data_IF_024926131903
#
_entry.id   IF_024926131903
#
_cell.length_a   1.000
_cell.length_b   1.000
_cell.length_c   1.000
_cell.angle_alpha   90.00
_cell.angle_beta   90.00
_cell.angle_gamma   90.00
#
_symmetry.space_group_name_H-M   'P 1'
#
loop_
_entity.id
_entity.type
_entity.pdbx_description
1 polymer ?
#
# COMPACT_ATOMS: atom_id res chain seq x y z
N UNK A 1 -15.71 11.58 -5.69
CA UNK A 1 -15.27 10.56 -5.26
C UNK A 1 -14.47 11.18 -4.02
N UNK A 2 -14.89 10.51 -2.78
CA UNK A 2 -13.60 11.02 -1.39
C UNK A 2 -12.63 9.75 -1.54
N UNK A 3 -11.64 10.82 -1.30
CA UNK A 3 -9.95 10.10 -1.26
C UNK A 3 -9.80 9.44 0.20
N UNK A 4 -11.08 9.35 1.17
CA UNK A 4 -10.81 8.94 2.32
C UNK A 4 -11.68 9.52 3.32
N UNK A 5 -12.00 8.22 4.16
CA UNK A 5 -12.54 8.93 5.75
C UNK A 5 -11.65 9.10 6.28
N UNK A 6 -11.51 10.48 7.13
CA UNK A 6 -10.07 10.37 8.20
C UNK A 6 -10.85 10.56 9.42
N UNK A 7 -10.34 10.02 10.88
CA UNK A 7 -10.60 10.34 12.43
C UNK A 7 -9.64 11.17 13.18
N UNK A 8 -9.65 12.42 13.22
CA UNK A 8 -8.54 13.30 13.84
C UNK A 8 -8.75 13.30 15.54
N UNK A 9 -8.48 12.81 16.18
CA UNK A 9 -8.42 12.90 17.62
C UNK A 9 -7.30 14.19 18.49
N UNK A 10 -7.67 14.56 18.60
CA UNK A 10 -6.41 16.36 19.26
C UNK A 10 -7.50 16.76 20.58
N UNK A 11 -7.12 17.01 21.39
CA UNK A 11 -7.82 18.06 22.16
C UNK A 11 -7.70 19.67 21.96
N UNK A 12 -6.72 19.63 21.22
CA UNK A 12 -6.99 21.18 21.02
C UNK A 12 -7.48 21.09 19.14
N UNK A 13 -8.17 20.18 18.62
CA UNK A 13 -8.84 20.36 17.62
C UNK A 13 -9.15 21.13 16.89
N UNK A 14 -9.77 22.70 17.77
CA UNK A 14 -10.48 23.63 17.25
C UNK A 14 -9.15 24.58 16.71
N UNK A 15 -7.86 24.28 17.42
CA UNK A 15 -6.39 25.05 16.41
C UNK A 15 -6.45 24.61 15.60
N UNK A 16 -6.73 23.37 15.08
CA UNK A 16 -6.73 22.83 14.20
C UNK A 16 -7.42 22.69 12.29
N UNK A 17 -7.95 23.82 12.78
CA UNK A 17 -9.20 23.78 11.22
C UNK A 17 -8.46 24.56 10.24
N UNK A 18 -7.68 25.05 10.42
CA UNK A 18 -6.91 25.16 9.04
C UNK A 18 -5.97 24.41 8.33
N UNK A 19 -5.92 23.07 9.10
CA UNK A 19 -5.56 21.75 8.58
C UNK A 19 -6.74 20.91 7.75
N UNK A 20 -7.66 21.23 8.62
CA UNK A 20 -8.86 20.19 8.40
C UNK A 20 -9.43 20.43 7.05
N UNK A 21 -9.40 22.19 6.81
CA UNK A 21 -9.85 22.15 5.41
C UNK A 21 -8.67 22.59 4.37
N UNK A 22 -7.48 22.12 4.84
CA UNK A 22 -6.76 21.63 3.88
C UNK A 22 -6.76 20.08 3.36
N UNK A 23 -6.81 19.66 3.87
CA UNK A 23 -7.37 18.08 3.88
C UNK A 23 -8.60 17.69 3.10
N UNK A 24 -9.99 18.49 3.53
CA UNK A 24 -10.96 18.38 2.98
C UNK A 24 -10.85 18.95 1.43
N UNK A 25 -10.19 19.85 1.17
CA UNK A 25 -10.06 20.52 0.18
C UNK A 25 -9.01 20.02 -1.19
N UNK A 26 -8.82 18.77 -0.24
CA UNK A 26 -7.73 17.61 -0.94
C UNK A 26 -8.20 16.21 -1.55
N UNK A 27 -9.93 16.54 -0.94
CA UNK A 27 -10.99 15.12 -1.45
C UNK A 27 -11.11 14.33 0.07
N UNK A 28 -10.71 14.25 0.77
CA UNK A 28 -10.41 13.94 2.33
C UNK A 28 -11.45 14.33 3.02
N UNK A 29 -12.16 13.40 3.19
CA UNK A 29 -13.65 13.59 4.60
C UNK A 29 -13.04 13.41 5.53
N UNK A 30 -13.09 14.47 6.86
CA UNK A 30 -12.02 14.29 8.27
C UNK A 30 -13.67 14.67 9.09
N UNK A 31 -13.56 13.43 10.10
CA UNK A 31 -14.05 13.75 11.52
C UNK A 31 -13.59 13.93 12.25
N UNK A 32 -13.78 14.39 13.19
CA UNK A 32 -13.11 15.52 14.53
C UNK A 32 -13.54 14.49 16.19
N UNK A 33 -12.97 14.73 17.09
CA UNK A 33 -13.12 14.44 17.68
C UNK A 33 -12.01 15.19 19.24
N UNK A 34 -12.63 15.27 20.36
CA UNK A 34 -11.52 15.93 21.21
C UNK A 34 -10.77 15.28 22.45
N UNK A 35 -11.47 13.73 22.44
CA UNK A 35 -11.00 12.65 23.38
C UNK A 35 -11.03 11.26 23.14
N UNK A 36 -10.31 10.37 23.65
CA UNK A 36 -10.04 9.17 23.43
C UNK A 36 -11.36 8.16 23.38
N UNK A 37 -12.31 8.49 24.42
CA UNK A 37 -13.26 8.09 25.17
C UNK A 37 -14.33 8.28 23.60
N UNK A 38 -14.99 9.29 23.25
CA UNK A 38 -15.18 10.01 22.01
C UNK A 38 -15.32 9.32 20.71
N UNK A 39 -13.55 9.24 20.30
CA UNK A 39 -13.10 8.26 19.35
C UNK A 39 -13.09 7.09 19.37
N UNK A 40 -13.23 6.47 20.62
CA UNK A 40 -13.74 4.59 20.68
C UNK A 40 -14.51 4.35 20.41
N UNK A 41 -15.84 5.43 20.33
CA UNK A 41 -17.25 5.08 20.53
C UNK A 41 -17.51 5.13 19.03
N UNK A 42 -16.85 6.23 18.12
CA UNK A 42 -17.02 6.64 17.31
C UNK A 42 -16.30 5.54 16.51
N UNK A 43 -15.46 4.86 16.46
CA UNK A 43 -15.13 3.36 16.10
C UNK A 43 -15.37 2.26 16.08
N UNK A 44 -16.68 2.09 16.87
CA UNK A 44 -17.31 0.87 17.00
C UNK A 44 -18.33 1.50 16.01
N UNK A 45 -18.89 2.60 15.95
CA UNK A 45 -19.97 2.92 14.47
C UNK A 45 -19.97 3.17 13.47
N UNK A 46 -18.30 3.29 13.28
CA UNK A 46 -18.18 3.29 11.48
C UNK A 46 -16.48 3.38 11.28
N UNK A 47 -16.29 2.90 10.06
CA UNK A 47 -14.67 2.43 9.94
C UNK A 47 -14.19 3.92 8.95
N UNK A 48 -12.95 3.98 9.27
CA UNK A 48 -12.01 4.98 8.99
C UNK A 48 -11.01 4.31 7.98
N UNK A 49 -10.92 5.16 7.27
CA UNK A 49 -9.61 5.15 6.38
C UNK A 49 -8.16 5.01 6.78
N UNK A 50 -8.16 5.90 7.71
CA UNK A 50 -7.16 6.32 8.27
C UNK A 50 -7.19 7.10 9.92
N UNK A 51 -6.39 7.36 10.78
CA UNK A 51 -7.10 8.46 11.75
C UNK A 51 -5.62 8.64 12.48
N UNK A 52 -5.84 10.07 12.83
CA UNK A 52 -4.69 10.72 13.16
C UNK A 52 -5.12 11.04 14.68
N UNK A 53 -3.76 10.69 15.36
CA UNK A 53 -4.50 10.43 17.34
C UNK A 53 -3.40 11.25 17.59
N UNK A 54 -3.83 12.48 18.55
CA UNK A 54 -2.89 12.87 19.88
C UNK A 54 -2.41 11.97 20.57
N UNK A 55 -1.44 12.45 21.18
CA UNK A 55 -0.73 11.43 22.20
C UNK A 55 -1.32 11.85 23.74
N UNK A 56 -0.92 13.30 23.70
CA UNK A 56 -1.45 13.89 24.77
C UNK A 56 -2.89 14.58 24.54
N UNK A 57 -3.43 13.40 25.52
CA UNK A 57 -4.90 14.09 25.86
C UNK A 57 -5.57 13.88 27.18
N UNK A 58 -6.20 15.03 27.86
CA UNK A 58 -6.49 14.75 29.39
C UNK A 58 -7.48 13.47 28.71
N UNK A 59 -7.52 12.60 29.96
CA UNK A 59 -8.29 11.39 30.33
C UNK A 59 -7.68 10.50 29.96
N UNK A 60 -8.00 9.24 28.64
CA UNK A 60 -7.45 8.30 28.15
C UNK A 60 -6.04 8.76 27.20
N UNK A 61 -5.08 8.70 27.54
CA UNK A 61 -4.02 9.27 26.31
C UNK A 61 -4.10 8.61 24.94
N UNK A 62 -3.31 9.57 24.50
CA UNK A 62 -3.20 8.44 23.21
C UNK A 62 -2.85 7.05 22.70
N UNK A 63 -1.60 6.83 23.71
CA UNK A 63 -1.31 5.27 23.30
C UNK A 63 -2.54 3.93 24.19
N UNK A 64 -3.32 4.73 25.34
CA UNK A 64 -4.87 3.69 25.43
C UNK A 64 -5.15 3.72 24.67
N UNK A 65 -5.90 5.02 23.61
CA UNK A 65 -7.06 4.73 22.94
C UNK A 65 -6.40 3.90 21.91
N UNK A 66 -4.80 4.18 21.05
CA UNK A 66 -4.37 3.29 20.47
C UNK A 66 -5.20 1.75 20.28
N UNK A 67 -4.62 1.41 21.39
CA UNK A 67 -5.17 -0.17 22.30
C UNK A 67 -6.55 -0.49 21.68
N UNK A 68 -6.95 0.24 21.88
CA UNK A 68 -8.77 0.20 22.29
C UNK A 68 -9.01 0.11 20.54
N UNK A 69 -8.94 1.29 19.95
CA UNK A 69 -9.31 1.06 18.57
C UNK A 69 -8.76 0.29 17.77
N UNK A 70 -7.11 -0.75 18.23
CA UNK A 70 -6.86 -1.59 17.17
C UNK A 70 -7.61 -2.84 17.91
N UNK A 71 -7.86 -3.06 19.09
CA UNK A 71 -9.22 -4.12 19.35
C UNK A 71 -10.48 -3.79 18.37
N UNK A 72 -10.59 -2.95 18.32
CA UNK A 72 -12.01 -2.65 16.96
C UNK A 72 -11.55 -2.69 15.82
N UNK A 73 -10.58 -1.94 15.29
CA UNK A 73 -10.46 -1.77 14.26
C UNK A 73 -8.66 -1.95 14.02
N UNK A 74 -8.20 -3.44 13.24
CA UNK A 74 -7.25 -3.64 14.11
C UNK A 74 -6.32 -3.35 12.49
N UNK A 75 -7.40 -3.27 11.29
CA UNK A 75 -6.56 -3.09 9.85
C UNK A 75 -6.63 -1.56 9.91
N UNK A 76 -7.20 -0.40 10.89
CA UNK A 76 -7.11 0.74 10.41
C UNK A 76 -5.63 1.32 10.77
N UNK A 77 -5.41 2.35 9.79
CA UNK A 77 -4.11 2.60 10.42
C UNK A 77 -3.90 3.88 11.02
N UNK A 78 -3.15 3.73 11.66
CA UNK A 78 -3.29 5.16 13.14
C UNK A 78 -1.78 5.61 13.04
N UNK A 79 -1.97 7.19 12.80
CA UNK A 79 -0.87 8.29 12.66
C UNK A 79 -0.56 9.25 14.17
N UNK A 80 0.32 8.70 14.75
CA UNK A 80 0.29 9.43 16.12
C UNK A 80 0.77 10.92 15.66
N UNK A 81 0.27 11.83 16.39
CA UNK A 81 0.60 13.22 16.74
C UNK A 81 1.71 13.56 18.15
N UNK A 82 3.07 13.72 17.87
CA UNK A 82 3.83 14.36 19.10
C UNK A 82 3.89 15.20 19.32
N UNK A 83 4.62 15.40 20.56
CA UNK A 83 6.00 16.79 20.80
C UNK A 83 6.49 16.30 21.12
N UNK A 84 7.57 14.79 21.39
CA UNK A 84 8.85 14.58 21.62
C UNK A 84 9.36 13.46 19.96
N UNK A 85 10.52 13.55 20.50
CA UNK A 85 11.40 12.58 19.24
C UNK A 85 11.42 11.21 20.08
N UNK A 86 11.46 11.34 21.30
CA UNK A 86 12.33 10.00 22.51
C UNK A 86 10.61 9.02 22.37
N UNK A 87 10.06 9.50 21.37
CA UNK A 87 8.43 8.36 21.68
C UNK A 87 9.06 7.46 20.52
N UNK A 88 9.65 7.33 19.58
CA UNK A 88 10.16 6.47 19.07
C UNK A 88 10.75 5.21 19.71
N UNK A 89 10.96 5.39 21.04
CA UNK A 89 11.97 4.42 21.56
C UNK A 89 10.44 3.47 22.09
N UNK A 90 9.04 4.43 22.58
CA UNK A 90 8.12 3.44 22.96
C UNK A 90 7.30 2.60 21.82
N UNK A 91 7.55 3.26 20.20
CA UNK A 91 6.96 2.30 18.97
C UNK A 91 7.46 1.25 18.98
N UNK A 92 8.74 1.22 18.87
CA UNK A 92 9.86 -0.64 19.24
C UNK A 92 9.03 -1.36 20.30
N UNK A 93 8.92 -0.86 21.29
CA UNK A 93 8.10 -1.56 22.78
C UNK A 93 6.34 -1.79 22.64
N UNK A 94 5.93 -1.19 21.52
CA UNK A 94 4.49 -1.62 21.58
C UNK A 94 4.41 -2.03 20.60
N UNK A 95 5.37 -2.47 19.51
CA UNK A 95 5.15 -3.27 18.57
C UNK A 95 4.24 -3.43 17.26
N UNK A 96 4.91 -2.24 16.10
CA UNK A 96 3.67 -1.78 15.49
C UNK A 96 2.40 -1.91 14.89
N UNK A 97 2.06 -1.25 16.22
CA UNK A 97 0.71 -1.18 16.13
C UNK A 97 0.61 0.66 15.06
N UNK A 98 1.37 1.39 15.34
CA UNK A 98 1.24 2.87 14.46
C UNK A 98 1.45 2.15 13.07
N UNK A 99 0.80 3.64 12.33
CA UNK A 99 1.42 2.96 11.19
C UNK A 99 2.71 3.78 10.83
N UNK A 100 2.35 5.16 10.97
CA UNK A 100 3.51 6.52 11.14
C UNK A 100 3.24 7.26 12.31
N UNK A 101 4.26 8.10 12.43
CA UNK A 101 4.14 9.34 13.51
C UNK A 101 4.55 10.68 12.88
N UNK A 102 3.66 11.78 13.47
CA UNK A 102 4.20 13.37 12.97
C UNK A 102 4.39 13.81 14.25
N UNK A 103 5.32 14.74 14.23
CA UNK A 103 6.22 15.61 15.33
C UNK A 103 5.64 17.22 15.65
N UNK A 104 5.00 17.56 16.30
CA UNK A 104 3.89 18.75 16.72
C UNK A 104 4.97 19.58 16.15
N UNK A 105 5.15 21.41 15.39
CA UNK A 105 4.16 21.40 15.11
C UNK A 105 4.20 20.58 13.80
N UNK A 106 2.54 20.08 13.44
CA UNK A 106 2.67 19.27 12.21
C UNK A 106 2.34 20.09 10.53
N UNK A 107 2.79 19.82 10.03
CA UNK A 107 2.85 20.72 8.62
C UNK A 107 1.21 19.73 7.87
N UNK A 108 0.52 20.56 7.14
CA UNK A 108 -0.48 19.68 6.56
C UNK A 108 -0.12 19.15 5.29
N UNK A 109 1.17 19.66 4.73
CA UNK A 109 1.64 18.80 3.53
C UNK A 109 2.71 17.24 4.46
N UNK A 110 3.06 17.11 5.76
CA UNK A 110 3.38 16.12 6.16
C UNK A 110 2.31 15.18 6.06
N UNK A 111 1.11 15.79 6.68
CA UNK A 111 -0.01 14.98 7.11
C UNK A 111 -0.35 14.12 5.49
N UNK A 112 -0.58 14.97 4.40
CA UNK A 112 -0.89 14.57 3.22
C UNK A 112 0.13 13.47 2.81
N UNK A 113 1.54 13.94 3.55
CA UNK A 113 2.29 12.37 2.90
C UNK A 113 1.94 10.75 3.53
N UNK A 114 1.82 11.05 4.85
CA UNK A 114 1.51 10.13 5.38
C UNK A 114 0.60 9.57 5.10
N UNK A 115 -1.09 10.55 5.10
CA UNK A 115 -2.32 10.00 4.41
C UNK A 115 -1.92 9.27 2.95
N UNK A 116 -1.15 9.46 1.93
CA UNK A 116 -0.86 8.78 0.75
C UNK A 116 -0.24 7.59 0.85
N UNK A 117 0.93 7.62 1.65
CA UNK A 117 1.49 6.34 2.51
C UNK A 117 0.66 5.33 2.64
N UNK A 118 -0.29 5.43 3.39
CA UNK A 118 -1.06 5.01 4.20
C UNK A 118 -2.21 4.55 3.95
N UNK A 119 -3.10 5.00 3.13
CA UNK A 119 -4.27 4.69 2.76
C UNK A 119 -4.02 4.03 1.29
N UNK A 120 -3.32 5.09 0.61
CA UNK A 120 -3.14 4.51 -0.96
C UNK A 120 -2.11 3.78 -0.97
N UNK A 121 -1.42 2.80 -0.23
CA UNK A 121 -0.73 1.70 0.17
C UNK A 121 -1.00 0.65 -0.59
N UNK A 122 -2.07 0.30 -0.82
CA UNK A 122 -2.35 -0.47 -2.10
C UNK A 122 -2.73 0.16 -3.20
N UNK A 123 -2.95 1.10 -3.53
CA UNK A 123 -3.19 1.50 -4.82
C UNK A 123 -1.52 1.90 -5.59
N UNK A 124 -0.82 1.99 -4.35
CA UNK A 124 0.85 2.62 -4.80
C UNK A 124 1.59 1.05 -5.07
N UNK A 125 0.80 0.45 -4.59
CA UNK A 125 1.84 -1.11 -4.48
C UNK A 125 1.34 -1.84 -5.50
N UNK A 126 0.01 -1.93 -6.31
CA UNK A 126 -0.93 -2.24 -7.27
C UNK A 126 -0.18 -1.28 -8.57
N UNK A 127 -0.17 0.26 -8.44
CA UNK A 127 0.40 1.11 -9.79
C UNK A 127 2.05 0.73 -9.89
N UNK A 128 3.06 0.33 -8.84
CA UNK A 128 4.25 0.20 -9.36
C UNK A 128 4.48 -1.34 -9.37
N UNK A 129 3.76 -2.25 -8.78
CA UNK A 129 3.79 -3.15 -9.66
C UNK A 129 3.23 -3.88 -10.72
N UNK A 130 2.04 -3.20 -11.20
CA UNK A 130 1.48 -3.37 -12.86
C UNK A 130 2.57 -2.16 -13.29
N UNK A 131 3.22 -1.50 -13.07
CA UNK A 131 3.89 -0.87 -14.37
C UNK A 131 5.43 -1.71 -14.05
N UNK A 132 5.79 -2.10 -13.15
CA UNK A 132 7.12 -2.99 -12.91
C UNK A 132 6.61 -4.31 -13.88
N UNK A 133 5.31 -5.13 -13.45
CA UNK A 133 5.42 -5.84 -14.71
C UNK A 133 5.08 -5.71 -16.27
N UNK A 134 4.39 -4.53 -16.30
CA UNK A 134 4.32 -4.08 -18.16
C UNK A 134 5.70 -3.81 -18.44
N UNK A 135 6.58 -2.74 -17.38
CA UNK A 135 7.98 -2.81 -18.29
C UNK A 135 8.74 -5.04 -18.46
N UNK A 136 8.54 -5.25 -17.64
CA UNK A 136 8.76 -6.81 -17.77
C UNK A 136 8.43 -7.20 -18.96
N UNK A 137 7.06 -7.39 -18.99
CA UNK A 137 6.32 -8.17 -20.15
C UNK A 137 6.54 -7.56 -21.32
N UNK A 138 7.08 -6.01 -21.49
CA UNK A 138 7.73 -5.71 -22.94
C UNK A 138 9.08 -6.14 -22.84
N UNK A 139 9.86 -6.05 -21.91
CA UNK A 139 11.34 -7.01 -22.04
C UNK A 139 11.12 -8.16 -22.40
N UNK A 140 10.52 -9.10 -21.81
CA UNK A 140 9.60 -10.41 -21.91
C UNK A 140 10.06 -10.88 -23.92
N UNK A 141 9.00 -10.12 -24.15
CA UNK A 141 8.65 -9.95 -25.37
C UNK A 141 9.52 -9.89 -26.37
N UNK A 142 10.72 -8.71 -26.09
CA UNK A 142 11.71 -8.16 -26.78
C UNK A 142 12.62 -9.07 -26.90
N UNK A 143 12.65 -9.76 -25.69
CA UNK A 143 14.07 -11.26 -25.67
C UNK A 143 13.57 -12.59 -26.32
N UNK A 144 11.89 -12.82 -26.32
CA UNK A 144 11.42 -13.62 -27.44
C UNK A 144 12.08 -13.86 -28.70
N UNK A 145 11.83 -12.37 -28.99
CA UNK A 145 12.17 -11.96 -31.02
C UNK A 145 14.07 -12.56 -30.64
N UNK A 146 14.41 -12.25 -30.05
CA UNK A 146 16.31 -12.62 -30.07
C UNK A 146 16.56 -13.43 -29.72
N UNK A 147 15.42 -14.43 -29.02
CA UNK A 147 16.50 -15.77 -28.44
C UNK A 147 16.81 -16.68 -29.32
N UNK A 148 17.95 -17.10 -29.17
CA UNK A 148 18.91 -18.11 -30.19
C UNK A 148 18.90 -19.73 -29.22
N UNK A 149 19.43 -19.65 -28.37
CA UNK A 149 19.75 -20.51 -27.33
C UNK A 149 18.36 -21.28 -26.59
N UNK A 150 18.62 -22.71 -26.38
CA UNK A 150 17.80 -23.25 -25.03
C UNK A 150 17.62 -22.48 -23.95
N UNK A 151 19.14 -22.43 -23.58
CA UNK A 151 19.18 -21.17 -22.43
C UNK A 151 18.31 -19.67 -22.33
N UNK A 152 18.62 -18.91 -23.49
CA UNK A 152 17.58 -18.13 -23.48
C UNK A 152 16.23 -18.42 -23.34
N UNK A 153 15.68 -19.61 -23.82
CA UNK A 153 13.90 -20.19 -23.33
C UNK A 153 13.67 -20.19 -21.80
N UNK A 154 15.11 -21.32 -21.56
CA UNK A 154 14.75 -21.52 -20.21
C UNK A 154 14.70 -19.97 -19.16
N UNK A 155 15.22 -18.99 -19.43
CA UNK A 155 15.29 -17.40 -18.69
C UNK A 155 14.19 -17.07 -18.84
N UNK A 156 13.37 -16.92 -20.06
CA UNK A 156 11.97 -16.74 -20.47
C UNK A 156 11.25 -17.11 -19.54
N UNK A 157 11.25 -18.43 -19.38
CA UNK A 157 10.18 -19.35 -18.64
C UNK A 157 10.29 -18.81 -17.23
N UNK A 158 11.56 -19.06 -16.47
CA UNK A 158 12.17 -18.86 -15.23
C UNK A 158 11.29 -17.43 -15.06
N UNK A 159 11.33 -16.28 -15.93
CA UNK A 159 10.75 -15.05 -15.67
C UNK A 159 8.82 -15.27 -15.39
N UNK A 160 8.08 -15.99 -16.49
CA UNK A 160 6.92 -16.51 -16.17
C UNK A 160 6.55 -17.33 -14.68
N UNK A 161 6.94 -18.10 -14.82
CA UNK A 161 7.04 -19.02 -13.77
C UNK A 161 7.31 -18.14 -12.47
N UNK A 162 8.14 -16.97 -12.53
CA UNK A 162 8.23 -16.11 -11.00
C UNK A 162 7.03 -15.30 -10.76
N UNK A 163 6.87 -14.65 -12.30
CA UNK A 163 5.38 -14.06 -11.78
C UNK A 163 4.20 -14.93 -11.69
N UNK A 164 3.91 -15.84 -12.08
CA UNK A 164 2.66 -16.83 -12.03
C UNK A 164 2.58 -17.20 -10.48
N UNK A 165 3.92 -16.81 -9.72
CA UNK A 165 4.16 -17.39 -8.09
C UNK A 165 3.55 -15.77 -7.22
N UNK A 166 3.81 -14.77 -8.00
CA UNK A 166 4.10 -13.47 -6.92
C UNK A 166 2.49 -12.88 -7.89
N UNK A 167 1.53 -12.87 -8.56
CA UNK A 167 0.55 -12.92 -8.81
C UNK A 167 -0.26 -13.55 -7.76
N UNK A 168 -0.84 -12.73 -7.06
CA UNK A 168 -2.28 -12.97 -6.33
C UNK A 168 -3.12 -13.38 -7.14
N UNK A 169 -4.16 -14.01 -6.95
CA UNK A 169 -5.77 -14.62 -7.66
C UNK A 169 -6.54 -13.05 -7.85
N UNK A 170 -5.89 -11.96 -7.48
CA UNK A 170 -7.27 -10.74 -7.51
C UNK A 170 -6.74 -10.11 -8.39
N UNK A 171 -5.72 -10.16 -9.70
CA UNK A 171 -5.54 -9.19 -10.49
C UNK A 171 -5.93 -9.51 -11.80
N UNK A 172 -7.26 -10.14 -12.34
CA UNK A 172 -7.48 -11.04 -13.13
C UNK A 172 -6.91 -10.19 -14.91
N UNK A 173 -6.29 -8.77 -14.89
CA UNK A 173 -5.86 -8.38 -16.12
C UNK A 173 -4.49 -8.95 -15.96
N UNK A 174 -3.40 -8.92 -15.13
CA UNK A 174 -2.37 -9.41 -14.95
C UNK A 174 -2.07 -10.56 -15.15
N UNK A 175 -2.97 -11.56 -14.72
CA UNK A 175 -3.34 -12.99 -15.17
C UNK A 175 -3.47 -13.57 -16.52
N UNK A 176 -4.44 -12.66 -17.31
CA UNK A 176 -4.88 -12.98 -18.14
C UNK A 176 -3.36 -11.92 -19.55
N UNK A 177 -2.90 -11.39 -19.33
CA UNK A 177 -1.16 -10.50 -19.64
C UNK A 177 -0.05 -12.43 -19.65
N UNK A 178 -0.12 -12.77 -18.40
CA UNK A 178 0.96 -13.64 -18.18
C UNK A 178 0.29 -14.85 -18.79
N UNK A 179 -0.77 -15.17 -19.47
CA UNK A 179 -1.58 -16.78 -19.73
C UNK A 179 -1.41 -16.09 -21.42
N UNK A 180 -1.05 -15.36 -21.98
CA UNK A 180 -1.06 -14.61 -23.63
C UNK A 180 0.50 -14.85 -23.50
N UNK A 181 1.33 -14.37 -22.70
CA UNK A 181 2.70 -14.30 -22.92
C UNK A 181 3.83 -16.07 -22.62
N UNK A 182 2.62 -16.83 -21.43
CA UNK A 182 3.10 -17.89 -21.55
C UNK A 182 2.74 -18.65 -22.93
N UNK A 183 1.60 -18.22 -23.37
CA UNK A 183 1.29 -18.92 -24.87
C UNK A 183 2.39 -18.70 -26.08
N UNK A 184 2.69 -17.56 -26.13
CA UNK A 184 3.81 -17.04 -26.98
C UNK A 184 5.02 -17.46 -26.73
N UNK A 185 5.44 -17.46 -25.55
CA UNK A 185 6.91 -18.41 -25.24
C UNK A 185 6.69 -19.89 -25.84
N UNK A 186 5.36 -20.39 -25.73
CA UNK A 186 5.10 -22.08 -25.83
C UNK A 186 5.59 -22.12 -27.61
N UNK A 187 4.65 -21.50 -28.31
CA UNK A 187 4.92 -21.08 -29.55
C UNK A 187 6.19 -20.57 -30.48
N UNK A 188 6.84 -19.56 -29.46
CA UNK A 188 8.12 -19.29 -29.85
C UNK A 188 9.26 -20.30 -29.97
N UNK A 189 9.32 -21.15 -28.64
CA UNK A 189 10.17 -21.98 -28.21
C UNK A 189 9.91 -23.55 -29.37
N UNK A 190 8.80 -23.82 -29.45
CA UNK A 190 8.39 -24.81 -30.36
C UNK A 190 8.65 -24.24 -31.79
N UNK A 191 8.59 -23.13 -32.35
CA UNK A 191 9.26 -23.05 -33.49
C UNK A 191 10.70 -22.86 -33.59
N UNK A 192 11.34 -22.46 -32.73
CA UNK A 192 13.16 -22.70 -32.00
C UNK A 192 13.66 -24.08 -32.44
N UNK A 193 12.80 -25.09 -31.59
CA UNK A 193 12.93 -26.41 -31.54
C UNK A 193 12.90 -26.86 -32.79
N UNK A 194 11.51 -26.54 -33.70
CA UNK A 194 11.55 -27.29 -35.09
C UNK A 194 12.24 -26.79 -35.85
N UNK A 195 13.00 -25.45 -35.82
CA UNK A 195 14.28 -24.67 -36.86
C UNK A 195 15.60 -25.52 -36.41
N UNK A 196 16.06 -25.74 -35.27
CA UNK A 196 17.16 -26.13 -35.16
C UNK A 196 17.91 -27.46 -34.29
N UNK A 197 16.27 -28.21 -34.49
CA UNK A 197 16.64 -29.74 -34.01
C UNK A 197 16.08 -30.94 -34.63
N UNK A 198 14.69 -30.70 -35.26
CA UNK A 198 14.49 -31.40 -36.20
C UNK A 198 14.96 -31.90 -37.22
N UNK A 199 16.10 -30.77 -37.20
CA UNK A 199 16.83 -31.80 -38.87
C UNK A 199 17.34 -32.66 -38.50
N UNK A 200 17.59 -33.24 -37.20
CA UNK A 200 19.00 -34.22 -36.88
C UNK A 200 17.96 -35.86 -36.29
N UNK A 201 16.38 -35.89 -36.42
CA UNK A 201 15.47 -37.09 -36.29
C UNK A 201 15.44 -38.03 -37.42
N UNK A 202 16.34 -37.63 -38.53
CA UNK A 202 16.16 -38.61 -39.82
C UNK A 202 16.96 -38.93 -40.01
#
# INVERSE_FOLDING_TARGET
MSNGLLLWIDDEIELLKAHIIFLEKKGYEVATVSNGSDAIELCRQQSFDLILLDEMMPGLSGLETLQQIKEIQPATPVVMCTKSEEENIMDQAIGSKIADYLIKPVNPSQILLSLKKNIHQKDIVTEVTQSGYQQDYQQIALKMMDCRTCSDWMEIYRRLVKWELELSDTDSQMTEMLAMQKEEANIGFAKFIARNYLEWID
#
